data_IF_659042772191
#
_entry.id   IF_659042772191
#
_cell.length_a   1.000
_cell.length_b   1.000
_cell.length_c   1.000
_cell.angle_alpha   90.00
_cell.angle_beta   90.00
_cell.angle_gamma   90.00
#
_symmetry.space_group_name_H-M   'P 1'
#
loop_
_entity.id
_entity.type
_entity.pdbx_description
1 polymer ?
#
# COMPACT_ATOMS: atom_id res chain seq x y z
N UNK A 1 -13.01 -10.43 4.97
CA UNK A 1 -12.90 -8.75 4.39
C UNK A 1 -12.73 -8.54 3.13
N UNK A 2 -13.92 -8.72 2.20
CA UNK A 2 -13.17 -8.11 1.00
C UNK A 2 -13.47 -6.95 0.33
N UNK A 3 -14.07 -6.18 0.70
CA UNK A 3 -14.07 -4.33 0.57
C UNK A 3 -12.32 -4.13 0.14
N UNK A 4 -11.75 -4.50 0.99
CA UNK A 4 -10.07 -3.97 1.18
C UNK A 4 -9.94 -4.43 -0.23
N UNK A 5 -10.28 -5.91 -0.45
CA UNK A 5 -9.03 -6.83 -1.33
C UNK A 5 -9.79 -6.53 -2.99
N UNK A 6 -11.18 -5.56 -2.74
CA UNK A 6 -12.04 -4.81 -4.27
C UNK A 6 -11.49 -3.82 -4.45
N UNK A 7 -11.06 -3.00 -3.75
CA UNK A 7 -10.20 -1.79 -3.87
C UNK A 7 -8.86 -1.87 -4.66
N UNK A 8 -7.81 -2.86 -3.95
CA UNK A 8 -6.71 -3.95 -4.32
C UNK A 8 -6.93 -3.54 -5.93
N UNK A 9 -7.97 -4.54 -6.09
CA UNK A 9 -8.34 -4.92 -7.36
C UNK A 9 -8.21 -4.22 -8.33
N UNK A 10 -9.79 -2.42 -8.02
CA UNK A 10 -9.83 -1.66 -8.85
C UNK A 10 -8.32 -0.88 -9.25
N UNK A 11 -7.38 -0.73 -7.86
CA UNK A 11 -6.21 0.16 -8.49
C UNK A 11 -5.53 -0.70 -9.36
N UNK A 12 -5.14 -2.11 -9.04
CA UNK A 12 -4.52 -2.76 -9.90
C UNK A 12 -5.29 -3.02 -11.56
N UNK A 13 -7.06 -3.06 -12.01
CA UNK A 13 -7.34 -2.91 -12.75
C UNK A 13 -7.33 -1.81 -13.56
N UNK A 14 -7.16 -0.88 -12.55
CA UNK A 14 -6.89 0.91 -13.65
C UNK A 14 -5.61 1.05 -14.06
N UNK A 15 -4.85 0.25 -13.30
CA UNK A 15 -3.35 0.25 -14.09
C UNK A 15 -3.03 -0.66 -15.14
N UNK A 16 -3.43 -1.40 -15.34
CA UNK A 16 -3.36 -2.65 -16.21
C UNK A 16 -4.51 -2.43 -17.59
N UNK A 17 -5.82 -1.65 -17.36
CA UNK A 17 -6.58 -0.91 -18.38
C UNK A 17 -5.89 0.22 -19.05
N UNK A 18 -4.61 0.83 -18.51
CA UNK A 18 -4.25 1.54 -19.50
C UNK A 18 -3.16 0.95 -20.53
N UNK A 19 -3.52 -0.23 -20.56
CA UNK A 19 -2.71 -1.31 -21.66
C UNK A 19 -1.33 -0.74 -21.48
N UNK A 20 -0.92 -0.31 -20.06
CA UNK A 20 0.64 0.23 -20.60
C UNK A 20 1.44 -0.54 -19.19
N UNK A 21 2.84 -0.96 -19.51
CA UNK A 21 3.58 -1.25 -18.39
C UNK A 21 3.46 0.13 -17.72
N UNK A 22 3.46 -0.66 -16.30
CA UNK A 22 3.95 0.70 -15.40
C UNK A 22 5.36 0.77 -15.35
N UNK A 23 5.10 2.58 -15.74
CA UNK A 23 6.61 2.76 -15.54
C UNK A 23 7.41 2.59 -14.53
N UNK A 24 8.81 2.03 -14.47
CA UNK A 24 9.42 1.75 -13.15
C UNK A 24 10.06 2.47 -12.94
N UNK A 25 11.00 3.09 -11.73
CA UNK A 25 12.47 3.72 -11.69
C UNK A 25 12.80 2.93 -10.31
N UNK A 26 14.13 2.53 -10.76
CA UNK A 26 15.20 2.02 -9.93
C UNK A 26 15.37 2.69 -8.94
N UNK A 27 14.91 2.79 -7.33
CA UNK A 27 14.68 3.66 -5.93
C UNK A 27 16.07 2.85 -4.89
N UNK A 28 16.33 1.33 -5.24
CA UNK A 28 17.80 0.50 -4.67
C UNK A 28 16.52 -0.19 -3.48
N UNK A 29 15.68 0.18 -3.14
CA UNK A 29 14.26 -0.87 -1.92
C UNK A 29 14.01 -2.24 -2.34
N UNK A 30 14.34 -2.92 -1.26
CA UNK A 30 13.74 -4.44 -1.25
C UNK A 30 12.50 -4.17 -0.91
N UNK A 31 11.68 -5.31 -1.49
CA UNK A 31 10.25 -5.54 -0.86
C UNK A 31 9.78 -5.40 0.38
N UNK A 32 10.63 -5.50 2.13
CA UNK A 32 11.26 -5.18 3.16
C UNK A 32 10.89 -3.30 3.24
N UNK A 33 12.08 -3.29 2.51
CA UNK A 33 12.13 -1.50 2.57
C UNK A 33 10.92 -0.66 1.78
N UNK A 34 9.90 -1.07 1.16
CA UNK A 34 9.15 -1.00 0.44
C UNK A 34 7.83 -0.90 1.35
N UNK A 35 7.57 -1.66 1.97
CA UNK A 35 6.41 -1.75 3.31
C UNK A 35 7.05 -0.73 4.02
N UNK A 36 8.12 -1.05 4.72
CA UNK A 36 8.71 0.12 5.74
C UNK A 36 8.55 1.79 5.98
N UNK A 37 8.38 1.40 4.16
CA UNK A 37 8.71 3.23 3.97
C UNK A 37 7.00 3.60 3.68
N UNK A 38 6.35 2.63 2.59
CA UNK A 38 5.07 2.73 3.07
C UNK A 38 4.13 2.68 3.97
N UNK A 39 4.66 2.07 5.15
CA UNK A 39 3.92 2.32 6.37
C UNK A 39 4.05 3.33 6.86
N UNK A 40 5.39 4.00 6.73
CA UNK A 40 5.30 5.56 7.86
C UNK A 40 4.22 6.48 6.71
N UNK A 41 4.60 6.25 5.69
CA UNK A 41 3.63 7.23 4.76
C UNK A 41 2.13 7.28 5.43
N UNK A 42 1.55 5.76 5.45
CA UNK A 42 0.21 5.80 5.50
C UNK A 42 0.13 6.25 6.89
N UNK A 43 0.59 5.96 7.98
CA UNK A 43 0.95 6.44 9.42
C UNK A 43 0.44 7.98 9.53
N UNK A 44 0.86 8.19 8.69
CA UNK A 44 1.18 10.24 8.45
C UNK A 44 0.24 10.56 7.50
N UNK A 45 -0.91 10.27 6.90
CA UNK A 45 -2.22 9.97 5.96
C UNK A 45 -2.61 10.16 7.38
N UNK A 46 -2.54 9.03 8.25
CA UNK A 46 -3.93 8.87 9.16
C UNK A 46 -3.71 9.82 10.28
N UNK A 47 -2.47 10.39 10.24
CA UNK A 47 -2.57 11.21 11.42
C UNK A 47 -3.17 12.26 10.93
N UNK A 48 -2.85 12.51 9.41
CA UNK A 48 -3.67 14.00 8.80
C UNK A 48 -4.86 13.87 9.16
N UNK A 49 -5.57 12.72 8.99
CA UNK A 49 -7.26 12.27 9.25
C UNK A 49 -7.36 12.90 10.65
N UNK A 50 -6.61 12.85 11.77
CA UNK A 50 -6.89 12.62 12.83
C UNK A 50 -7.17 11.54 13.31
N UNK A 51 -7.17 10.45 13.06
CA UNK A 51 -6.80 9.47 13.78
C UNK A 51 -6.13 8.98 14.56
N UNK A 52 -6.51 8.50 15.81
CA UNK A 52 -5.61 7.77 16.74
C UNK A 52 -4.86 6.50 17.03
N UNK A 53 -4.03 6.42 16.39
CA UNK A 53 -2.83 5.57 16.08
C UNK A 53 -2.63 4.69 17.26
N UNK A 54 -3.01 5.31 18.26
CA UNK A 54 -2.48 4.58 19.72
C UNK A 54 -3.57 3.80 20.27
N UNK A 55 -4.94 3.86 19.48
CA UNK A 55 -5.70 2.94 19.32
C UNK A 55 -5.43 2.05 19.16
N UNK A 56 -6.04 0.73 19.98
CA UNK A 56 -5.76 -0.90 18.87
C UNK A 56 -6.34 -1.27 17.79
N UNK A 57 -7.14 -0.66 17.49
CA UNK A 57 -8.16 -0.92 16.23
C UNK A 57 -7.47 -0.42 15.26
N UNK A 58 -6.79 0.87 15.19
CA UNK A 58 -5.95 1.50 14.26
C UNK A 58 -4.26 1.33 13.96
N UNK A 59 -3.55 0.49 15.14
CA UNK A 59 -2.06 0.81 15.29
C UNK A 59 -2.14 -0.08 14.34
N UNK A 60 -2.33 -1.47 13.97
CA UNK A 60 -1.50 -2.51 13.08
C UNK A 60 -2.10 -1.40 11.28
N UNK A 61 -2.72 -1.04 11.22
CA UNK A 61 -3.50 -0.18 9.67
C UNK A 61 -2.62 -0.23 9.11
N UNK A 62 -1.52 0.91 9.39
CA UNK A 62 -0.61 1.14 8.19
C UNK A 62 0.13 -0.33 7.83
N UNK A 63 0.45 -0.99 8.28
CA UNK A 63 1.33 -1.75 8.39
C UNK A 63 0.62 -3.06 7.58
N UNK A 64 -0.84 -2.85 7.87
CA UNK A 64 -1.24 -4.05 6.76
C UNK A 64 -1.85 -3.78 5.18
N UNK A 65 -2.21 -2.10 5.28
CA UNK A 65 -2.11 -1.53 4.19
C UNK A 65 -0.63 -1.53 3.08
N UNK A 66 0.78 -1.50 4.43
CA UNK A 66 1.78 -1.36 3.29
C UNK A 66 2.06 -2.33 2.66
N UNK A 67 1.29 -3.74 3.33
CA UNK A 67 2.03 -4.98 2.94
C UNK A 67 0.67 -5.17 2.02
N UNK A 68 -0.46 -4.80 1.96
CA UNK A 68 -1.03 -5.16 0.58
C UNK A 68 -1.00 -4.70 -0.38
N UNK A 69 -0.11 -3.17 -0.47
CA UNK A 69 0.36 -2.36 -1.81
C UNK A 69 1.50 -3.12 -2.20
N UNK A 70 2.51 -3.94 -1.37
CA UNK A 70 3.76 -4.57 -1.74
C UNK A 70 2.82 -5.92 -2.14
N UNK A 71 2.22 -6.49 -1.72
CA UNK A 71 2.05 -8.05 -2.05
C UNK A 71 1.03 -8.09 -2.68
N UNK A 72 0.18 -7.61 -2.60
CA UNK A 72 -0.93 -7.53 -3.56
C UNK A 72 -1.41 -6.87 -4.83
N UNK A 73 -1.05 -5.27 -4.91
CA UNK A 73 -1.73 -4.31 -5.81
C UNK A 73 -0.22 -4.48 -6.37
N UNK A 74 0.60 -4.69 -5.95
CA UNK A 74 1.97 -4.18 -7.14
C UNK A 74 3.01 -5.51 -6.77
N UNK A 75 1.81 -6.44 -6.78
CA UNK A 75 3.00 -7.35 -6.58
C UNK A 75 3.86 -7.95 -7.80
N UNK A 76 5.02 -8.01 -7.96
CA UNK A 76 5.80 -8.37 -8.86
C UNK A 76 6.76 -7.17 -9.82
N UNK A 77 6.34 -6.10 -8.55
CA UNK A 77 7.51 -4.96 -9.40
C UNK A 77 8.41 -5.16 -8.49
N UNK A 78 9.04 -6.14 -7.69
CA UNK A 78 10.51 -6.03 -7.06
C UNK A 78 11.39 -6.74 -7.85
#
# INVERSE_FOLDING_TARGET
>A
MTSFSQEALLVRAALEAEGLETPLVANGLNGQQKKENIEGHMRAIMETLGLDLADDSLAETPHRIAKMYVNEIFSGLD
#
